data_IF_637743908488
#
_entry.id   IF_637743908488
#
_cell.length_a   1.000
_cell.length_b   1.000
_cell.length_c   1.000
_cell.angle_alpha   90.00
_cell.angle_beta   90.00
_cell.angle_gamma   90.00
#
_symmetry.space_group_name_H-M   'P 1'
#
loop_
_entity.id
_entity.type
_entity.pdbx_description
1 polymer ?
#
# COMPACT_ATOMS: atom_id res chain seq x y z
N UNK A 1 -22.47 -3.58 3.77
CA UNK A 1 -20.88 -3.71 4.19
C UNK A 1 -20.27 -3.79 2.52
N UNK A 2 -19.88 -2.75 2.03
CA UNK A 2 -19.45 -2.79 0.18
C UNK A 2 -18.05 -3.20 0.65
N UNK A 3 -17.76 -4.65 0.33
CA UNK A 3 -16.76 -4.92 -0.85
C UNK A 3 -14.96 -4.97 -0.75
N UNK A 4 -14.64 -5.48 -1.00
CA UNK A 4 -12.85 -5.92 -0.93
C UNK A 4 -12.20 -4.92 -0.71
N UNK A 5 -11.49 -4.27 0.31
CA UNK A 5 -10.18 -3.65 0.14
C UNK A 5 -9.68 -3.25 -0.69
N UNK A 6 -9.21 -2.65 -1.89
CA UNK A 6 -8.65 -2.96 -3.37
C UNK A 6 -7.50 -2.55 -2.55
N UNK A 7 -6.12 -3.40 -3.28
CA UNK A 7 -4.94 -3.35 -3.05
C UNK A 7 -4.54 -1.53 -3.23
N UNK A 8 -3.21 -1.54 -2.30
CA UNK A 8 -2.93 -0.02 -3.04
C UNK A 8 -2.00 0.28 -3.66
N UNK A 9 -2.64 1.09 -4.54
CA UNK A 9 -1.81 0.94 -6.10
C UNK A 9 -0.19 1.55 -5.49
N UNK A 10 0.92 1.31 -5.98
CA UNK A 10 2.06 1.46 -5.82
C UNK A 10 3.31 0.88 -7.11
N UNK A 11 4.42 1.53 -7.47
CA UNK A 11 5.28 1.11 -7.88
C UNK A 11 6.77 1.02 -7.44
N UNK A 12 7.76 -0.04 -8.14
CA UNK A 12 9.06 -0.12 -6.95
C UNK A 12 10.06 1.29 -7.86
N UNK A 13 11.03 1.60 -7.07
CA UNK A 13 12.11 2.41 -7.63
C UNK A 13 13.20 2.23 -7.14
N UNK A 14 14.50 2.42 -8.24
CA UNK A 14 15.77 2.47 -7.81
C UNK A 14 16.42 3.80 -7.24
N UNK A 15 17.35 3.11 -6.08
CA UNK A 15 17.26 5.07 -5.33
C UNK A 15 18.47 5.42 -5.95
N UNK A 16 19.27 4.57 -6.57
CA UNK A 16 20.68 5.08 -7.38
C UNK A 16 20.25 5.76 -8.70
N UNK A 17 19.54 5.11 -9.36
CA UNK A 17 19.32 5.49 -11.29
C UNK A 17 17.79 6.40 -10.95
N UNK A 18 16.86 5.67 -10.30
CA UNK A 18 15.50 6.75 -10.12
C UNK A 18 14.68 5.51 -11.25
N UNK A 19 15.43 4.05 -11.78
CA UNK A 19 14.72 3.33 -12.68
C UNK A 19 13.25 2.94 -11.81
N UNK A 20 12.09 3.34 -12.41
CA UNK A 20 10.73 2.73 -12.14
C UNK A 20 10.59 1.52 -12.64
N UNK A 21 9.96 0.05 -11.68
CA UNK A 21 9.23 -0.99 -11.89
C UNK A 21 8.10 -1.50 -11.28
N UNK A 22 7.40 -2.14 -12.23
CA UNK A 22 6.30 -3.18 -11.63
C UNK A 22 6.63 -3.85 -10.39
N UNK A 23 6.15 -4.12 -9.19
CA UNK A 23 6.45 -5.34 -7.93
C UNK A 23 6.19 -6.87 -8.71
N UNK A 24 6.74 -7.74 -8.27
CA UNK A 24 6.09 -9.21 -9.04
C UNK A 24 6.61 -10.36 -7.90
N UNK A 25 5.98 -9.62 -6.63
CA UNK A 25 6.13 -9.97 -5.34
C UNK A 25 7.32 -10.62 -4.49
N UNK A 26 8.61 -10.34 -5.24
CA UNK A 26 9.69 -11.44 -4.87
C UNK A 26 11.25 -10.68 -5.03
N UNK A 27 11.04 -9.65 -5.29
CA UNK A 27 11.97 -8.58 -6.15
C UNK A 27 12.98 -8.01 -4.89
N UNK A 28 14.29 -8.35 -5.08
CA UNK A 28 15.58 -8.13 -4.54
C UNK A 28 16.11 -7.41 -4.73
N UNK A 29 16.75 -6.89 -5.89
CA UNK A 29 17.44 -6.19 -6.95
C UNK A 29 16.84 -5.25 -7.68
N UNK A 30 17.22 -4.44 -8.34
CA UNK A 30 16.80 -3.58 -9.23
C UNK A 30 17.08 -4.25 -10.45
N UNK A 31 15.67 -4.48 -11.34
CA UNK A 31 15.92 -5.56 -12.75
C UNK A 31 17.04 -4.76 -13.40
N UNK A 32 18.28 -5.32 -13.95
CA UNK A 32 18.85 -4.49 -15.36
C UNK A 32 19.57 -4.02 -14.50
N UNK A 33 20.29 -3.71 -12.82
CA UNK A 33 21.47 -2.60 -12.57
C UNK A 33 22.00 -3.63 -12.07
N UNK A 34 23.29 -3.13 -12.26
CA UNK A 34 24.66 -3.96 -11.50
C UNK A 34 25.03 -3.46 -10.03
N UNK A 35 24.55 -1.96 -10.12
CA UNK A 35 25.24 -1.18 -8.96
C UNK A 35 23.80 -1.52 -7.88
N UNK A 36 24.21 -2.11 -6.89
CA UNK A 36 23.82 -2.23 -5.89
C UNK A 36 22.62 -1.38 -5.05
N UNK A 37 21.36 -1.24 -4.63
CA UNK A 37 20.81 0.12 -4.94
C UNK A 37 19.48 -0.66 -3.73
N UNK A 38 19.30 0.65 -2.99
CA UNK A 38 17.53 0.30 -2.07
C UNK A 38 16.58 0.68 -3.43
N UNK A 39 15.83 -0.45 -3.04
CA UNK A 39 14.64 -0.12 -3.61
C UNK A 39 13.09 0.06 -2.87
N UNK A 40 12.49 0.92 -3.13
CA UNK A 40 11.48 1.85 -2.42
C UNK A 40 10.11 1.92 -3.51
N UNK A 41 9.01 1.53 -2.65
CA UNK A 41 7.44 1.62 -3.10
C UNK A 41 7.35 3.56 -3.17
N UNK A 42 6.97 3.52 -4.23
CA UNK A 42 6.49 4.45 -5.15
C UNK A 42 4.66 4.55 -4.84
N UNK A 43 3.88 5.09 -4.09
CA UNK A 43 2.35 4.97 -3.66
C UNK A 43 2.00 6.09 -4.69
N UNK A 44 0.65 6.08 -4.98
CA UNK A 44 0.37 6.54 -5.78
C UNK A 44 -0.24 7.84 -5.33
N UNK A 45 -1.05 7.31 -4.13
CA UNK A 45 -1.34 8.34 -3.05
C UNK A 45 -0.77 8.55 -1.77
N UNK A 46 0.15 9.69 -1.55
CA UNK A 46 1.25 10.41 -1.13
C UNK A 46 0.15 10.60 0.18
N UNK A 47 -0.60 11.36 0.30
CA UNK A 47 -1.43 11.53 1.77
C UNK A 47 -2.58 10.98 2.19
N UNK A 48 -2.34 10.66 3.72
CA UNK A 48 -3.04 9.34 4.07
C UNK A 48 -5.08 10.21 3.95
N UNK A 49 -5.74 9.07 2.85
CA UNK A 49 -6.85 9.17 3.35
C UNK A 49 -7.70 8.57 4.13
N UNK A 50 -8.60 9.50 4.72
CA UNK A 50 -9.13 8.80 5.87
C UNK A 50 -10.45 8.72 5.31
N UNK A 51 -11.15 7.17 5.23
CA UNK A 51 -12.26 6.89 5.38
C UNK A 51 -13.48 7.52 6.26
N UNK A 52 -14.55 7.16 6.21
CA UNK A 52 -15.59 7.66 6.61
C UNK A 52 -15.52 7.32 8.29
N UNK A 53 -16.53 7.68 9.16
CA UNK A 53 -16.24 7.28 10.77
C UNK A 53 -16.58 6.31 10.86
N UNK A 54 -17.54 5.73 9.62
CA UNK A 54 -18.43 4.28 10.10
C UNK A 54 -17.41 3.17 9.98
N UNK A 55 -16.31 3.30 9.65
CA UNK A 55 -15.46 2.23 9.11
C UNK A 55 -14.50 1.60 10.71
N UNK A 56 -14.76 2.85 11.42
CA UNK A 56 -13.74 2.40 12.83
C UNK A 56 -12.55 2.65 12.82
N UNK A 57 -11.79 1.51 12.72
CA UNK A 57 -10.38 1.36 13.00
C UNK A 57 -10.29 1.39 11.31
N UNK A 58 -10.96 1.12 10.22
CA UNK A 58 -10.44 0.84 8.60
C UNK A 58 -11.07 2.12 7.99
N UNK A 59 -11.00 3.26 8.65
CA UNK A 59 -11.05 4.32 8.01
C UNK A 59 -9.36 4.69 7.66
N UNK A 60 -8.14 3.60 8.55
CA UNK A 60 -6.84 3.87 7.78
C UNK A 60 -6.43 2.56 6.51
N UNK A 61 -7.58 2.24 6.16
CA UNK A 61 -7.41 0.83 5.53
C UNK A 61 -6.53 0.80 4.15
N UNK A 62 -6.49 2.44 3.52
CA UNK A 62 -5.93 2.49 2.73
C UNK A 62 -4.14 2.77 2.51
N UNK A 63 -3.70 2.59 4.07
CA UNK A 63 -2.72 3.00 4.23
C UNK A 63 -1.82 1.78 5.49
N UNK A 64 -2.66 0.80 5.74
CA UNK A 64 -2.25 -0.22 6.42
C UNK A 64 -2.34 -1.89 5.39
N UNK A 65 -1.96 -3.03 5.73
CA UNK A 65 -1.77 -4.07 4.48
C UNK A 65 -3.10 -4.69 5.02
N UNK A 66 -4.18 -4.27 5.07
CA UNK A 66 -5.48 -5.10 5.02
C UNK A 66 -5.54 -5.70 4.17
N UNK A 67 -5.82 -7.06 4.69
CA UNK A 67 -6.16 -8.36 3.20
C UNK A 67 -7.57 -8.33 3.22
N UNK A 68 -8.68 -8.16 4.40
CA UNK A 68 -9.70 -8.39 4.69
C UNK A 68 -10.80 -7.25 6.32
N UNK A 69 -11.32 -7.35 5.63
CA UNK A 69 -12.03 -6.46 7.17
C UNK A 69 -12.60 -7.84 8.03
N UNK A 70 -13.01 -7.45 9.14
CA UNK A 70 -12.82 -8.30 10.42
C UNK A 70 -14.88 -7.98 10.18
N UNK A 71 -15.18 -9.39 9.83
CA UNK A 71 -16.62 -9.97 9.95
C UNK A 71 -17.48 -9.03 11.90
N UNK A 72 -18.50 -8.34 11.46
CA UNK A 72 -18.81 -7.70 12.55
C UNK A 72 -18.01 -6.63 13.31
N UNK A 73 -17.19 -6.06 12.57
CA UNK A 73 -16.04 -4.80 12.86
C UNK A 73 -17.45 -3.55 12.51
N UNK A 74 -17.13 -2.57 13.56
CA UNK A 74 -18.17 -1.49 13.47
C UNK A 74 -17.18 -0.30 14.09
N UNK A 75 -17.26 0.89 14.01
CA UNK A 75 -17.24 1.98 14.70
C UNK A 75 -17.31 1.69 15.81
N UNK A 76 -16.19 2.69 17.00
CA UNK A 76 -16.42 2.33 18.73
C UNK A 76 -17.42 3.20 18.91
N UNK A 77 -18.19 3.22 19.66
CA UNK A 77 -19.23 3.57 20.18
C UNK A 77 -18.81 4.90 21.00
N UNK A 78 -18.64 6.21 20.76
CA UNK A 78 -18.74 6.88 21.39
C UNK A 78 -20.29 7.56 22.27
#
# INVERSE_FOLDING_TARGET
>A
MPHPSEKTPFQLQSVATGNIFNDTGWLLDAPGEKIPTLIRALYQTKQLQLKDPSFGIYRFADWLPVNRYFVGSSAPIT
#
